data_IF_084585137280
#
_entry.id   IF_084585137280
#
_cell.length_a   1.000
_cell.length_b   1.000
_cell.length_c   1.000
_cell.angle_alpha   90.00
_cell.angle_beta   90.00
_cell.angle_gamma   90.00
#
_symmetry.space_group_name_H-M   'P 1'
#
loop_
_entity.id
_entity.type
_entity.pdbx_description
1 polymer ?
#
# COMPACT_ATOMS: atom_id res chain seq x y z
N UNK A 1 -18.67 9.84 -3.60
CA UNK A 1 -17.17 9.66 -3.88
C UNK A 1 -16.64 9.03 -2.67
N UNK A 2 -15.73 7.56 -2.95
CA UNK A 2 -15.21 6.50 -2.13
C UNK A 2 -14.09 7.62 -1.53
N UNK A 3 -13.44 8.40 -0.11
CA UNK A 3 -12.59 8.80 0.08
C UNK A 3 -11.55 7.44 0.36
N UNK A 4 -10.26 7.57 0.18
CA UNK A 4 -9.26 6.34 0.77
C UNK A 4 -9.15 6.47 2.22
N UNK A 5 -9.29 5.56 2.89
CA UNK A 5 -9.37 5.63 4.52
C UNK A 5 -7.76 5.08 4.76
N UNK A 6 -7.51 5.10 5.30
CA UNK A 6 -6.40 4.32 6.32
C UNK A 6 -6.70 2.57 6.28
N UNK A 7 -7.58 2.79 6.90
CA UNK A 7 -8.37 1.34 6.95
C UNK A 7 -8.57 0.85 5.10
N UNK A 8 -8.59 1.05 4.43
CA UNK A 8 -8.57 0.58 3.21
C UNK A 8 -7.15 -0.22 2.49
N UNK A 9 -6.50 0.76 2.90
CA UNK A 9 -4.84 0.52 2.60
C UNK A 9 -4.25 -0.39 3.20
N UNK A 10 -4.51 -0.39 5.23
CA UNK A 10 -4.46 -1.81 5.86
C UNK A 10 -4.86 -3.15 4.58
N UNK A 11 -5.96 -2.79 4.21
CA UNK A 11 -6.77 -4.04 3.82
C UNK A 11 -6.60 -4.81 2.41
N UNK A 12 -5.70 -3.63 1.97
CA UNK A 12 -4.78 -4.01 1.44
C UNK A 12 -3.35 -4.75 1.18
N UNK A 13 -3.09 -4.91 2.40
CA UNK A 13 -1.51 -5.25 2.92
C UNK A 13 -0.69 -4.32 2.88
N UNK A 14 -0.94 -2.94 2.44
CA UNK A 14 -0.07 -2.00 2.32
C UNK A 14 0.28 -1.58 3.74
N UNK A 15 1.86 -1.16 3.80
CA UNK A 15 1.79 -0.85 5.13
C UNK A 15 2.10 0.95 4.87
N UNK A 16 2.24 1.53 5.86
CA UNK A 16 2.25 3.08 6.24
C UNK A 16 2.70 3.69 5.29
N UNK A 17 3.81 2.96 5.29
CA UNK A 17 5.69 3.60 4.81
C UNK A 17 5.16 3.12 3.28
N UNK A 18 4.60 2.32 3.15
CA UNK A 18 4.92 2.23 1.44
C UNK A 18 3.38 3.29 0.89
N UNK A 19 2.08 3.30 1.76
CA UNK A 19 1.44 4.07 1.66
C UNK A 19 1.70 5.93 1.40
N UNK A 20 2.58 6.46 2.43
CA UNK A 20 3.35 7.51 2.12
C UNK A 20 4.03 7.48 0.67
N UNK A 21 4.90 6.35 0.40
CA UNK A 21 5.69 6.26 -0.93
C UNK A 21 4.69 6.54 -2.09
N UNK A 22 3.65 5.61 -2.22
CA UNK A 22 2.67 5.95 -3.11
C UNK A 22 2.14 7.10 -3.10
N UNK A 23 2.17 7.89 -2.00
CA UNK A 23 1.74 9.31 -2.10
C UNK A 23 2.67 10.46 -2.31
N UNK A 24 3.71 10.17 -2.10
CA UNK A 24 4.80 10.79 -2.35
C UNK A 24 5.54 10.77 -3.93
N UNK A 25 5.08 9.38 -4.61
CA UNK A 25 4.70 9.04 -5.80
C UNK A 25 4.14 10.09 -6.95
N UNK A 26 2.96 9.64 -6.15
CA UNK A 26 2.22 10.60 -7.19
C UNK A 26 1.57 11.93 -6.83
N UNK A 27 1.85 12.25 -5.94
CA UNK A 27 1.75 13.57 -5.57
C UNK A 27 0.59 13.97 -5.12
N UNK A 28 -0.34 13.39 -4.77
CA UNK A 28 -1.87 12.97 -4.72
C UNK A 28 -2.41 12.00 -4.15
N UNK A 29 -3.76 11.99 -3.14
CA UNK A 29 -4.43 10.55 -2.97
C UNK A 29 -4.52 9.58 -4.08
N UNK A 30 -4.06 8.40 -3.86
CA UNK A 30 -4.28 7.39 -4.72
C UNK A 30 -5.37 6.81 -4.66
N UNK A 31 -6.16 6.38 -5.64
CA UNK A 31 -8.20 5.83 -5.20
C UNK A 31 -7.77 3.75 -5.56
N UNK A 32 -8.86 3.41 -4.98
CA UNK A 32 -9.21 2.68 -5.01
C UNK A 32 -8.10 1.30 -5.74
N UNK A 33 -8.54 1.58 -7.21
CA UNK A 33 -7.78 1.10 -8.31
C UNK A 33 -6.22 1.29 -8.40
N UNK A 34 -5.64 2.20 -7.84
CA UNK A 34 -4.46 2.56 -8.26
C UNK A 34 -3.64 1.84 -6.63
N UNK A 35 -4.63 1.75 -5.69
CA UNK A 35 -4.07 1.02 -4.45
C UNK A 35 -3.81 -0.28 -4.68
N UNK A 36 -4.59 -1.32 -5.50
CA UNK A 36 -4.92 -2.75 -6.05
C UNK A 36 -3.65 -2.67 -6.82
N UNK A 37 -3.55 -2.22 -7.43
CA UNK A 37 -1.98 -2.40 -8.64
C UNK A 37 -0.94 -1.89 -7.89
N UNK A 38 -0.91 -1.27 -6.41
CA UNK A 38 0.24 -1.24 -6.37
C UNK A 38 0.65 -2.61 -4.88
N UNK A 39 -0.81 -2.45 -4.81
CA UNK A 39 -1.30 -4.28 -3.36
C UNK A 39 -0.18 -5.32 -3.86
N UNK A 40 -0.89 -5.24 -5.44
CA UNK A 40 -0.02 -6.71 -5.88
C UNK A 40 1.20 -6.54 -6.77
N UNK A 41 1.59 -5.42 -6.95
CA UNK A 41 3.03 -4.85 -7.38
C UNK A 41 4.12 -5.09 -6.32
N UNK A 42 3.68 -4.20 -4.78
CA UNK A 42 4.46 -5.05 -3.92
C UNK A 42 4.29 -5.85 -2.72
N UNK A 43 2.89 -6.24 -3.17
CA UNK A 43 3.18 -7.97 -2.51
C UNK A 43 3.88 -8.82 -2.85
N UNK A 44 4.56 -8.90 -4.11
CA UNK A 44 6.11 -9.94 -4.90
C UNK A 44 6.68 -9.20 -3.75
N UNK A 45 6.90 -8.30 -3.10
CA UNK A 45 8.06 -7.81 -2.56
C UNK A 45 7.83 -8.09 -0.65
N UNK A 46 6.96 -8.42 -0.57
CA UNK A 46 6.44 -8.84 0.82
C UNK A 46 6.51 -10.15 1.38
N UNK A 47 7.51 -11.44 -0.01
CA UNK A 47 7.44 -12.39 0.25
C UNK A 47 8.88 -12.61 0.83
N UNK A 48 10.04 -11.68 0.68
CA UNK A 48 11.32 -11.78 1.19
C UNK A 48 11.43 -10.75 3.01
N UNK A 49 10.12 -10.36 3.62
CA UNK A 49 10.74 -9.16 4.66
C UNK A 49 9.83 -9.62 6.02
N UNK A 50 9.25 -11.34 5.05
CA UNK A 50 9.05 -11.61 6.45
C UNK A 50 9.83 -12.76 7.25
N UNK A 51 11.27 -12.57 7.61
CA UNK A 51 11.62 -13.14 8.49
C UNK A 51 12.52 -12.38 9.56
N UNK A 52 12.71 -12.97 10.54
CA UNK A 52 12.92 -11.89 11.83
C UNK A 52 11.57 -10.61 12.88
N UNK A 53 11.03 -11.46 13.93
CA UNK A 53 11.60 -11.34 15.10
C UNK A 53 10.97 -12.49 15.54
N UNK A 54 11.79 -13.33 16.43
CA UNK A 54 11.43 -14.32 17.70
C UNK A 54 12.66 -13.77 18.39
#
# INVERSE_FOLDING_TARGET
>A
MIKINKHIVSEHGISEDEFKLIKEILQREPNLLELGIFSVMWSEHCSYKSTKSG
#
